data_IF_560379000959
#
_entry.id   IF_560379000959
#
_cell.length_a   1.000
_cell.length_b   1.000
_cell.length_c   1.000
_cell.angle_alpha   90.00
_cell.angle_beta   90.00
_cell.angle_gamma   90.00
#
_symmetry.space_group_name_H-M   'P 1'
#
loop_
_entity.id
_entity.type
_entity.pdbx_description
1 polymer ?
#
# COMPACT_ATOMS: atom_id res chain seq x y z
N UNK A 1 -55.11 35.09 -24.15
CA UNK A 1 -54.55 35.69 -23.19
C UNK A 1 -53.95 35.42 -22.20
N UNK A 2 -52.42 36.13 -22.74
CA UNK A 2 -51.55 36.20 -21.66
C UNK A 2 -51.75 37.09 -20.81
N UNK A 3 -50.67 36.84 -19.21
CA UNK A 3 -49.52 36.88 -19.45
C UNK A 3 -48.56 36.23 -18.12
N UNK A 4 -47.06 35.76 -18.37
CA UNK A 4 -46.01 36.04 -16.95
C UNK A 4 -45.96 35.76 -16.30
N UNK A 5 -45.30 35.12 -15.33
CA UNK A 5 -44.51 35.77 -14.54
C UNK A 5 -42.90 35.13 -14.68
N UNK A 6 -42.49 35.93 -14.83
CA UNK A 6 -40.94 36.50 -14.78
C UNK A 6 -40.04 36.00 -14.01
N UNK A 7 -38.19 35.53 -13.50
CA UNK A 7 -37.94 34.83 -13.00
C UNK A 7 -37.12 36.03 -11.93
N UNK A 8 -36.44 35.50 -11.19
CA UNK A 8 -36.34 36.53 -9.95
C UNK A 8 -34.74 36.42 -10.31
N UNK A 9 -33.92 37.45 -10.34
CA UNK A 9 -32.84 37.69 -10.15
C UNK A 9 -31.82 37.65 -9.21
N UNK A 10 -31.17 36.75 -8.51
CA UNK A 10 -30.06 37.00 -6.97
C UNK A 10 -28.63 37.80 -7.18
N UNK A 11 -28.84 38.98 -7.43
CA UNK A 11 -27.40 39.73 -6.87
C UNK A 11 -27.54 40.62 -5.87
N UNK A 12 -26.89 40.49 -4.94
CA UNK A 12 -26.07 41.24 -3.98
C UNK A 12 -25.04 40.69 -3.03
N UNK A 13 -23.72 40.59 -3.48
CA UNK A 13 -22.56 40.39 -3.09
C UNK A 13 -22.31 41.40 -1.91
N UNK A 14 -22.38 42.02 -0.67
CA UNK A 14 -21.24 42.73 0.38
C UNK A 14 -21.18 42.16 1.80
N UNK A 15 -19.84 41.16 1.16
CA UNK A 15 -19.36 40.67 2.45
C UNK A 15 -18.02 41.59 2.75
N UNK A 16 -18.26 42.77 3.78
CA UNK A 16 -17.04 43.45 4.69
C UNK A 16 -16.19 42.71 5.25
N UNK A 17 -15.03 43.65 4.26
CA UNK A 17 -13.72 43.06 5.38
C UNK A 17 -13.58 43.70 6.95
N UNK A 18 -13.61 42.78 7.56
CA UNK A 18 -13.06 42.95 8.94
C UNK A 18 -11.40 42.75 8.80
N UNK A 19 -10.90 43.65 8.77
CA UNK A 19 -9.18 43.46 9.58
C UNK A 19 -8.99 44.16 10.55
N UNK A 20 -9.20 42.66 11.08
CA UNK A 20 -8.35 43.26 12.86
C UNK A 20 -7.12 42.38 12.80
N UNK A 21 -6.26 43.50 13.48
CA UNK A 21 -4.80 43.01 13.78
C UNK A 21 -4.83 41.80 14.89
N UNK A 22 -3.80 40.76 14.82
CA UNK A 22 -3.54 39.68 15.90
C UNK A 22 -2.66 41.01 16.87
N UNK A 23 -3.02 41.57 18.04
CA UNK A 23 -2.33 41.90 18.94
C UNK A 23 -1.10 41.05 19.48
N UNK A 24 0.14 41.79 19.57
CA UNK A 24 1.04 40.89 20.32
C UNK A 24 0.91 40.74 21.50
N UNK A 25 0.90 39.63 22.45
CA UNK A 25 1.05 39.08 23.75
C UNK A 25 2.60 39.11 23.75
N UNK A 26 3.25 39.85 24.87
CA UNK A 26 4.54 39.65 25.34
C UNK A 26 4.24 38.29 26.01
N UNK A 27 4.70 37.27 26.13
CA UNK A 27 4.64 36.47 27.46
C UNK A 27 6.31 37.08 28.05
N UNK A 28 6.27 36.55 29.78
CA UNK A 28 7.44 37.21 30.37
C UNK A 28 8.26 36.32 30.21
N UNK A 29 9.62 36.94 30.40
CA UNK A 29 10.94 36.29 30.74
C UNK A 29 11.66 35.99 31.95
N UNK A 30 10.91 34.18 31.91
CA UNK A 30 11.21 33.77 33.06
C UNK A 30 12.99 32.92 32.58
N UNK A 31 14.05 33.76 34.38
CA UNK A 31 14.76 33.58 34.70
C UNK A 31 15.66 32.22 33.96
N UNK A 32 17.36 32.40 33.11
CA UNK A 32 17.83 31.56 32.88
C UNK A 32 18.98 30.75 34.53
N UNK A 33 18.26 30.04 35.41
CA UNK A 33 19.17 29.10 36.18
C UNK A 33 19.72 28.18 35.55
N UNK A 34 21.04 27.92 35.29
CA UNK A 34 22.13 27.04 35.38
C UNK A 34 21.64 26.51 36.69
N UNK A 35 21.53 24.85 36.70
CA UNK A 35 21.90 24.02 37.28
C UNK A 35 22.91 23.25 36.34
N UNK A 36 24.02 23.35 36.49
CA UNK A 36 25.56 22.18 36.19
C UNK A 36 24.94 21.31 37.30
N UNK A 37 24.65 20.22 36.85
CA UNK A 37 25.22 19.53 37.95
C UNK A 37 26.04 17.95 37.14
N UNK A 38 27.14 17.15 38.01
CA UNK A 38 28.02 16.55 37.13
C UNK A 38 27.04 15.17 37.32
N UNK A 39 27.11 14.36 35.98
CA UNK A 39 26.53 12.48 35.84
C UNK A 39 27.68 12.23 36.31
N UNK A 40 27.51 11.86 37.40
CA UNK A 40 28.36 10.91 38.24
C UNK A 40 27.68 9.85 38.11
N UNK A 41 28.54 8.65 36.83
CA UNK A 41 28.26 7.36 36.67
C UNK A 41 28.05 6.30 37.93
N UNK A 42 27.62 6.52 38.57
CA UNK A 42 27.49 5.28 39.66
C UNK A 42 26.40 4.09 38.97
N UNK A 43 27.61 3.50 38.48
CA UNK A 43 27.27 1.87 38.25
C UNK A 43 26.44 1.15 39.22
N UNK A 44 25.31 0.71 39.67
CA UNK A 44 24.50 -0.05 40.48
C UNK A 44 24.19 -1.05 39.20
N UNK A 45 24.70 -1.67 39.86
CA UNK A 45 24.14 -3.42 39.59
C UNK A 45 22.71 -3.76 39.16
N UNK A 46 22.17 -4.44 38.39
CA UNK A 46 20.68 -4.87 38.01
C UNK A 46 19.98 -5.08 39.73
N UNK A 47 19.67 -4.69 39.40
CA UNK A 47 18.37 -5.17 40.87
C UNK A 47 17.31 -6.30 40.67
N UNK A 48 18.35 -7.53 40.66
CA UNK A 48 17.46 -9.11 40.74
C UNK A 48 16.12 -8.81 41.73
N UNK A 49 15.17 -8.07 41.38
CA UNK A 49 14.52 -8.29 43.46
C UNK A 49 13.20 -7.48 42.63
N UNK A 50 13.07 -7.18 41.17
CA UNK A 50 11.71 -6.41 40.68
C UNK A 50 10.77 -8.26 39.86
N UNK A 51 11.25 -9.21 39.87
CA UNK A 51 10.91 -10.03 39.03
C UNK A 51 10.47 -11.17 40.15
N UNK A 52 9.87 -11.07 41.37
CA UNK A 52 9.27 -11.76 42.67
C UNK A 52 8.59 -11.66 43.34
N UNK A 53 7.77 -9.90 42.66
CA UNK A 53 6.92 -9.67 43.37
C UNK A 53 5.70 -9.91 42.44
N UNK A 54 5.26 -10.49 41.42
CA UNK A 54 4.08 -11.13 41.08
C UNK A 54 3.92 -12.53 41.30
N UNK A 55 4.85 -13.35 41.74
CA UNK A 55 4.45 -15.03 41.93
C UNK A 55 3.15 -15.18 43.26
N UNK A 56 3.18 -14.03 44.30
CA UNK A 56 3.24 -13.75 45.42
C UNK A 56 1.29 -13.80 45.34
N UNK A 57 0.54 -13.70 43.91
CA UNK A 57 -0.95 -13.42 43.77
C UNK A 57 -1.22 -14.98 44.43
N UNK A 58 -1.66 -15.26 45.03
CA UNK A 58 -2.53 -16.97 45.30
C UNK A 58 -3.22 -17.66 44.55
N UNK A 59 -2.68 -18.29 43.39
CA UNK A 59 -3.16 -18.58 42.53
C UNK A 59 -4.85 -18.78 43.11
N UNK A 60 -5.65 -19.08 43.71
CA UNK A 60 -6.78 -18.66 44.26
C UNK A 60 -7.34 -17.23 43.67
N UNK A 61 -6.66 -16.04 43.91
CA UNK A 61 -7.01 -15.41 43.84
C UNK A 61 -6.86 -14.88 42.24
N UNK A 62 -5.50 -15.20 41.58
CA UNK A 62 -5.64 -15.49 40.18
C UNK A 62 -6.79 -16.16 39.02
N UNK A 63 -7.04 -17.28 39.71
CA UNK A 63 -8.57 -17.70 39.25
C UNK A 63 -9.91 -16.91 39.60
N UNK A 64 -9.79 -16.26 40.82
CA UNK A 64 -10.75 -15.60 40.78
C UNK A 64 -10.95 -14.36 39.91
N UNK A 65 -10.08 -13.76 39.51
CA UNK A 65 -9.97 -12.82 38.67
C UNK A 65 -9.91 -13.16 36.95
N UNK A 66 -9.10 -14.14 36.82
CA UNK A 66 -10.00 -15.11 35.50
C UNK A 66 -11.37 -15.21 35.45
N UNK A 67 -11.77 -15.79 36.01
CA UNK A 67 -13.37 -15.81 36.15
C UNK A 67 -13.99 -14.80 36.48
N UNK A 68 -13.72 -13.93 37.10
CA UNK A 68 -14.69 -12.47 36.97
C UNK A 68 -14.42 -11.96 35.20
N UNK A 69 -13.39 -12.08 35.04
CA UNK A 69 -13.36 -11.42 33.47
C UNK A 69 -13.94 -12.38 32.44
N UNK A 70 -13.99 -13.70 32.45
CA UNK A 70 -14.74 -14.81 31.75
C UNK A 70 -15.98 -14.38 32.14
N UNK A 71 -16.84 -14.22 32.89
CA UNK A 71 -17.71 -13.99 33.41
C UNK A 71 -18.41 -12.68 32.83
N UNK A 72 -17.46 -11.67 32.66
CA UNK A 72 -18.09 -10.09 31.74
C UNK A 72 -17.86 -10.50 30.93
N UNK A 73 -17.32 -11.46 30.18
CA UNK A 73 -16.53 -11.64 28.90
C UNK A 73 -17.61 -12.49 28.21
N UNK A 74 -18.75 -13.51 28.96
CA UNK A 74 -19.95 -14.06 28.27
C UNK A 74 -20.94 -13.44 28.44
N UNK A 75 -20.74 -12.36 29.25
CA UNK A 75 -22.40 -10.96 29.17
C UNK A 75 -22.42 -10.71 27.45
N UNK A 76 -20.78 -10.02 27.97
CA UNK A 76 -20.53 -9.27 26.72
C UNK A 76 -20.79 -10.36 25.09
N UNK A 77 -20.27 -11.59 24.83
CA UNK A 77 -20.48 -11.98 23.93
C UNK A 77 -22.04 -12.00 23.85
N UNK A 78 -23.03 -12.76 24.93
CA UNK A 78 -24.40 -12.79 24.46
C UNK A 78 -24.87 -11.33 24.26
N UNK A 79 -24.16 -10.06 24.60
CA UNK A 79 -24.62 -9.30 23.58
C UNK A 79 -24.50 -8.69 22.61
N UNK A 80 -23.74 -9.21 21.37
CA UNK A 80 -22.47 -9.31 21.04
C UNK A 80 -21.58 -8.21 20.07
N UNK A 81 -21.10 -7.83 21.61
CA UNK A 81 -19.69 -7.06 21.74
C UNK A 81 -18.38 -7.90 21.59
N UNK A 82 -18.61 -8.91 21.12
CA UNK A 82 -17.55 -9.69 20.41
C UNK A 82 -16.12 -9.03 20.37
N UNK A 83 -15.68 -7.86 20.13
CA UNK A 83 -14.46 -7.43 20.13
C UNK A 83 -13.95 -7.37 21.76
N UNK A 84 -14.89 -6.95 21.96
CA UNK A 84 -14.60 -6.55 23.75
C UNK A 84 -14.67 -7.67 24.67
N UNK A 85 -15.84 -8.94 24.26
CA UNK A 85 -15.86 -10.37 24.70
C UNK A 85 -14.41 -11.16 24.41
N UNK A 86 -13.35 -11.06 23.28
CA UNK A 86 -12.33 -11.71 22.91
C UNK A 86 -11.32 -11.39 23.69
N UNK A 87 -11.35 -9.54 23.64
CA UNK A 87 -9.91 -9.18 24.49
C UNK A 87 -10.12 -10.04 26.02
N UNK A 88 -11.43 -9.65 27.17
CA UNK A 88 -11.45 -10.21 28.26
C UNK A 88 -11.12 -12.00 28.38
N UNK A 89 -11.63 -12.53 27.17
CA UNK A 89 -11.06 -14.08 27.34
C UNK A 89 -10.21 -14.35 27.08
N UNK A 90 -9.23 -13.59 25.83
CA UNK A 90 -7.57 -13.70 26.17
C UNK A 90 -7.21 -13.01 27.59
N UNK A 91 -7.36 -11.74 28.00
CA UNK A 91 -7.00 -11.43 28.85
C UNK A 91 -7.10 -12.58 30.38
N UNK A 92 -8.23 -13.23 30.27
CA UNK A 92 -8.39 -14.19 31.45
C UNK A 92 -7.56 -15.28 31.40
N UNK A 93 -7.41 -16.07 30.20
CA UNK A 93 -6.03 -17.16 29.89
C UNK A 93 -4.96 -16.55 30.13
N UNK A 94 -4.47 -15.33 29.68
CA UNK A 94 -2.85 -15.15 30.05
C UNK A 94 -3.33 -14.88 31.97
N UNK A 95 -4.01 -14.69 32.49
CA UNK A 95 -3.95 -14.54 34.32
C UNK A 95 -4.22 -16.26 34.95
N UNK A 96 -4.72 -16.74 34.04
CA UNK A 96 -5.25 -18.34 34.64
C UNK A 96 -5.18 -19.03 33.29
N UNK A 97 -4.38 -19.70 32.87
CA UNK A 97 -4.63 -20.64 31.75
C UNK A 97 -5.73 -21.57 31.82
N UNK A 98 -6.58 -21.66 30.75
CA UNK A 98 -7.86 -22.47 30.95
C UNK A 98 -8.18 -22.51 29.87
N UNK A 99 -8.45 -24.17 28.78
CA UNK A 99 -8.49 -24.39 27.18
C UNK A 99 -10.03 -23.72 27.08
N UNK A 100 -10.90 -23.66 28.26
CA UNK A 100 -12.01 -23.44 28.02
C UNK A 100 -12.26 -21.86 27.38
N UNK A 101 -11.62 -20.98 27.97
CA UNK A 101 -11.17 -19.51 27.78
C UNK A 101 -10.69 -19.60 26.22
N UNK A 102 -9.88 -20.67 25.61
CA UNK A 102 -9.53 -20.74 24.28
C UNK A 102 -10.61 -21.27 23.49
N UNK A 103 -11.61 -22.05 23.73
CA UNK A 103 -12.71 -22.34 22.89
C UNK A 103 -13.76 -20.93 23.11
N UNK A 104 -14.07 -20.09 23.62
CA UNK A 104 -14.80 -19.13 23.73
C UNK A 104 -13.85 -17.97 23.05
N UNK A 105 -12.87 -17.76 23.09
CA UNK A 105 -11.90 -16.77 22.38
C UNK A 105 -11.97 -16.86 20.81
N UNK A 106 -12.01 -18.85 20.36
CA UNK A 106 -12.44 -19.17 19.32
C UNK A 106 -13.57 -18.75 18.73
N UNK A 107 -14.19 -18.88 19.34
CA UNK A 107 -16.27 -18.50 19.13
C UNK A 107 -16.34 -16.78 19.01
N UNK A 108 -15.83 -16.42 19.58
CA UNK A 108 -15.66 -14.75 19.22
C UNK A 108 -15.09 -14.90 18.57
N UNK A 109 -13.71 -14.85 17.61
CA UNK A 109 -12.76 -14.74 16.32
C UNK A 109 -14.20 -14.83 15.19
N UNK A 110 -14.88 -16.46 15.63
CA UNK A 110 -15.25 -16.60 14.45
C UNK A 110 -16.58 -16.18 14.03
N UNK A 111 -17.36 -15.35 15.16
CA UNK A 111 -18.62 -14.39 15.51
C UNK A 111 -18.48 -13.11 14.89
N UNK A 112 -16.92 -12.82 14.76
CA UNK A 112 -16.40 -11.66 14.19
C UNK A 112 -16.03 -11.84 12.56
N UNK A 113 -15.76 -13.22 11.98
CA UNK A 113 -15.53 -13.62 10.71
C UNK A 113 -13.76 -13.59 10.81
N UNK A 114 -13.51 -13.35 11.75
CA UNK A 114 -11.71 -13.74 11.95
C UNK A 114 -11.54 -15.20 11.74
N UNK A 115 -11.91 -15.88 10.87
CA UNK A 115 -12.14 -17.76 10.54
C UNK A 115 -10.38 -18.00 10.92
N UNK A 116 -9.08 -17.31 10.28
CA UNK A 116 -7.76 -17.52 10.31
C UNK A 116 -7.46 -17.57 11.74
N UNK A 117 -7.58 -16.91 12.36
CA UNK A 117 -7.60 -16.52 14.05
C UNK A 117 -8.03 -17.56 14.39
N UNK A 118 -9.52 -17.65 14.09
CA UNK A 118 -10.34 -18.23 14.97
C UNK A 118 -9.96 -19.95 14.90
N UNK A 119 -9.71 -20.62 13.77
CA UNK A 119 -9.40 -22.22 12.97
C UNK A 119 -7.83 -22.02 14.60
N UNK A 120 -6.57 -21.12 14.39
CA UNK A 120 -5.76 -21.44 14.66
C UNK A 120 -6.28 -21.51 16.69
N UNK A 121 -6.52 -20.63 17.23
CA UNK A 121 -7.40 -20.89 18.20
C UNK A 121 -7.77 -21.86 18.72
N UNK A 122 -8.68 -22.44 17.78
CA UNK A 122 -9.62 -23.73 18.29
C UNK A 122 -8.52 -24.87 17.97
N UNK A 123 -7.32 -24.99 16.92
CA UNK A 123 -6.39 -25.97 17.18
C UNK A 123 -5.63 -25.83 18.42
N UNK A 124 -5.55 -24.79 18.77
CA UNK A 124 -4.49 -24.82 20.36
C UNK A 124 -5.33 -25.33 21.35
N UNK A 125 -6.70 -25.35 21.44
CA UNK A 125 -7.95 -25.50 22.30
C UNK A 125 -7.65 -27.15 22.21
N UNK A 126 -7.45 -27.93 20.58
CA UNK A 126 -7.87 -29.05 20.49
C UNK A 126 -6.03 -29.81 20.78
N UNK A 127 -5.33 -29.17 21.11
CA UNK A 127 -4.32 -29.47 21.65
C UNK A 127 -3.86 -29.32 23.16
N UNK A 128 -5.05 -28.52 23.87
CA UNK A 128 -4.74 -28.22 25.40
C UNK A 128 -5.43 -28.37 25.75
N UNK A 129 -6.66 -29.16 25.03
CA UNK A 129 -7.79 -29.49 25.94
C UNK A 129 -7.79 -30.97 26.57
N UNK A 130 -8.44 -31.36 27.97
CA UNK A 130 -8.31 -32.88 28.47
C UNK A 130 -8.88 -33.53 27.56
N UNK A 131 -8.67 -34.73 27.47
CA UNK A 131 -9.59 -35.66 26.47
C UNK A 131 -11.33 -35.85 26.81
N UNK A 132 -11.36 -35.40 28.36
CA UNK A 132 -12.88 -35.31 28.73
C UNK A 132 -13.60 -34.39 28.52
N UNK A 133 -13.06 -32.64 28.05
CA UNK A 133 -13.59 -31.63 27.72
C UNK A 133 -14.01 -31.28 26.34
N UNK A 134 -12.89 -32.36 25.70
CA UNK A 134 -13.05 -32.17 24.19
C UNK A 134 -14.51 -33.11 23.97
N UNK A 135 -14.73 -34.42 24.55
CA UNK A 135 -15.69 -35.37 24.14
C UNK A 135 -16.70 -34.82 24.54
N UNK A 136 -16.83 -33.48 25.28
CA UNK A 136 -18.16 -32.93 25.39
C UNK A 136 -18.62 -31.91 24.42
N UNK A 137 -17.90 -31.76 23.58
CA UNK A 137 -17.82 -30.54 22.49
C UNK A 137 -18.58 -31.67 20.87
N UNK A 138 -19.94 -31.69 21.19
CA UNK A 138 -20.09 -32.42 20.19
C UNK A 138 -20.64 -31.31 18.76
N UNK A 139 -19.76 -32.29 17.50
CA UNK A 139 -19.87 -31.44 16.26
C UNK A 139 -18.29 -30.19 16.07
N UNK A 140 -17.83 -30.32 16.89
CA UNK A 140 -16.28 -29.74 17.18
C UNK A 140 -15.49 -30.43 16.20
N UNK A 141 -15.56 -31.50 15.09
CA UNK A 141 -14.61 -31.60 14.19
C UNK A 141 -15.27 -31.18 12.58
N UNK A 142 -16.45 -31.10 13.34
CA UNK A 142 -17.16 -30.56 11.94
C UNK A 142 -17.29 -28.83 11.87
N UNK A 143 -17.20 -28.10 13.03
CA UNK A 143 -16.59 -27.10 13.21
C UNK A 143 -15.24 -26.84 12.29
N UNK A 144 -14.52 -27.44 12.69
CA UNK A 144 -12.83 -27.04 12.03
C UNK A 144 -12.90 -27.45 10.86
N UNK A 145 -13.50 -28.53 10.40
CA UNK A 145 -13.34 -28.72 8.63
C UNK A 145 -14.26 -27.74 8.16
N UNK A 146 -15.21 -27.17 8.79
CA UNK A 146 -16.22 -25.39 7.84
C UNK A 146 -14.99 -24.53 7.83
N UNK A 147 -14.24 -24.48 9.23
CA UNK A 147 -13.09 -22.82 8.96
C UNK A 147 -12.22 -23.41 8.02
N UNK A 148 -11.75 -24.89 8.38
CA UNK A 148 -10.46 -25.28 7.14
C UNK A 148 -11.11 -24.86 5.68
N UNK A 149 -12.09 -24.79 5.30
CA UNK A 149 -12.47 -24.84 4.11
C UNK A 149 -13.19 -22.87 3.73
N UNK A 150 -13.05 -22.43 5.02
CA UNK A 150 -13.28 -21.12 4.98
C UNK A 150 -11.61 -19.69 4.66
N UNK A 151 -10.82 -20.58 4.83
CA UNK A 151 -9.33 -20.27 4.89
C UNK A 151 -8.20 -21.11 4.23
N UNK A 152 -7.26 -20.16 3.86
CA UNK A 152 -5.77 -20.68 3.25
C UNK A 152 -5.26 -20.43 4.24
N UNK A 153 -3.87 -21.86 4.28
CA UNK A 153 -2.64 -21.38 5.11
C UNK A 153 -1.47 -20.81 4.18
N UNK A 154 -1.26 -19.50 4.45
CA UNK A 154 -0.20 -18.97 3.99
C UNK A 154 1.55 -18.67 4.17
N UNK A 155 1.90 -18.90 3.09
CA UNK A 155 3.59 -19.34 3.74
C UNK A 155 4.14 -17.67 2.83
N UNK A 156 4.64 -17.00 3.54
CA UNK A 156 5.31 -15.52 2.76
C UNK A 156 7.27 -15.36 3.12
N UNK A 157 7.94 -15.85 2.06
CA UNK A 157 9.02 -15.35 1.73
C UNK A 157 9.26 -14.24 1.53
N UNK A 158 10.24 -13.63 2.45
CA UNK A 158 11.10 -12.11 2.27
C UNK A 158 12.11 -11.98 2.11
N UNK A 159 12.53 -11.73 1.35
CA UNK A 159 14.43 -11.41 1.58
C UNK A 159 14.94 -10.76 1.95
N UNK A 160 13.99 -10.11 3.18
CA UNK A 160 14.77 -9.15 4.17
C UNK A 160 13.71 -9.21 5.25
N UNK A 161 14.74 -9.25 6.41
CA UNK A 161 14.07 -9.46 7.35
C UNK A 161 14.10 -8.42 8.28
N UNK A 162 12.92 -8.30 9.39
CA UNK A 162 12.25 -7.34 9.27
C UNK A 162 11.20 -6.03 8.83
N UNK A 163 10.54 -7.18 7.88
CA UNK A 163 9.69 -6.76 7.05
C UNK A 163 8.44 -6.51 6.81
N UNK A 164 7.58 -5.39 7.66
CA UNK A 164 6.13 -5.48 7.76
C UNK A 164 5.76 -6.33 6.62
N UNK A 165 4.58 -7.40 6.63
CA UNK A 165 3.87 -7.97 5.82
C UNK A 165 2.11 -8.26 6.97
N UNK A 166 1.95 -7.56 5.20
CA UNK A 166 -0.12 -7.42 5.25
C UNK A 166 -0.54 -7.86 4.63
N UNK A 167 -1.35 -8.71 4.56
CA UNK A 167 -2.97 -8.91 3.79
C UNK A 167 -4.14 -8.23 4.08
N UNK A 168 -4.50 -7.52 3.34
CA UNK A 168 -6.19 -7.20 3.21
C UNK A 168 -5.57 -6.30 4.55
N UNK A 169 -6.29 -5.99 5.40
CA UNK A 169 -6.46 -5.41 6.64
C UNK A 169 -5.57 -5.98 7.56
N UNK A 170 -5.39 -7.34 7.78
CA UNK A 170 -4.24 -8.44 8.31
C UNK A 170 -2.87 -7.84 8.81
N UNK A 171 -2.43 -7.78 9.77
CA UNK A 171 -0.65 -7.36 10.11
C UNK A 171 -0.23 -8.75 10.15
N UNK A 172 0.27 -9.75 9.36
CA UNK A 172 0.53 -11.29 10.15
C UNK A 172 1.89 -10.97 10.74
N UNK A 173 2.54 -9.94 10.53
CA UNK A 173 3.49 -9.79 11.54
C UNK A 173 5.10 -9.11 10.40
N UNK A 174 6.29 -9.73 11.14
CA UNK A 174 7.42 -9.31 9.94
C UNK A 174 7.96 -10.70 9.62
N UNK A 175 9.01 -10.26 8.63
CA UNK A 175 9.67 -11.39 8.25
C UNK A 175 10.93 -11.70 8.73
N UNK A 176 11.81 -12.92 8.90
CA UNK A 176 10.67 -14.28 8.36
C UNK A 176 9.24 -14.86 9.44
N UNK A 177 8.12 -14.64 8.85
CA UNK A 177 7.02 -15.35 10.22
C UNK A 177 7.62 -16.83 10.68
N UNK A 178 7.22 -16.71 11.68
CA UNK A 178 7.80 -17.39 12.69
C UNK A 178 6.87 -19.06 12.70
N UNK A 179 5.97 -18.63 11.92
CA UNK A 179 4.97 -20.14 11.34
C UNK A 179 3.91 -19.53 10.42
N UNK A 180 3.79 -20.54 9.74
CA UNK A 180 2.54 -20.16 8.30
C UNK A 180 1.40 -19.42 9.18
N UNK A 181 0.60 -19.08 8.69
CA UNK A 181 -0.57 -18.05 8.94
C UNK A 181 -1.86 -18.50 8.23
N UNK A 182 -2.91 -18.60 8.94
CA UNK A 182 -4.26 -19.03 7.91
C UNK A 182 -5.24 -17.61 8.07
N UNK A 183 -5.14 -17.73 6.66
CA UNK A 183 -6.21 -16.45 6.52
C UNK A 183 -7.42 -16.58 6.16
N UNK A 184 -8.22 -15.52 6.34
CA UNK A 184 -9.92 -15.85 5.26
C UNK A 184 -9.50 -15.76 3.78
N UNK A 185 -10.44 -16.83 3.19
CA UNK A 185 -10.31 -17.49 1.59
C UNK A 185 -10.90 -16.18 0.81
N UNK A 186 -10.61 -15.82 -0.66
CA UNK A 186 -10.85 -14.94 -1.35
C UNK A 186 -9.96 -14.25 -1.93
N UNK A 187 -10.30 -12.81 -2.53
CA UNK A 187 -9.46 -12.07 -2.88
C UNK A 187 -8.52 -11.11 -2.09
N UNK A 188 -7.54 -10.51 -2.11
CA UNK A 188 -6.66 -9.91 -0.93
C UNK A 188 -5.45 -9.41 -1.73
N UNK A 189 -5.04 -7.88 -0.95
CA UNK A 189 -3.90 -7.29 -1.53
C UNK A 189 -2.99 -7.61 -0.53
N UNK A 190 -1.88 -8.58 -0.57
CA UNK A 190 -0.71 -8.77 -0.23
C UNK A 190 0.45 -7.23 -0.09
N UNK A 191 0.71 -6.76 0.93
CA UNK A 191 1.40 -5.61 1.32
C UNK A 191 2.66 -5.75 1.96
N UNK A 192 4.18 -6.04 1.40
CA UNK A 192 5.52 -6.41 1.76
C UNK A 192 5.72 -4.68 1.97
N UNK A 193 6.37 -3.77 3.52
CA UNK A 193 7.01 -3.05 3.52
C UNK A 193 8.22 -3.10 4.38
N UNK A 194 9.38 -1.99 4.18
CA UNK A 194 10.67 -1.85 5.18
C UNK A 194 11.28 -0.44 4.50
N UNK A 195 11.33 0.28 6.21
CA UNK A 195 11.81 1.59 5.68
C UNK A 195 12.72 1.26 4.54
N UNK A 196 13.47 2.21 3.84
CA UNK A 196 14.72 2.52 2.81
C UNK A 196 14.40 1.47 1.70
N UNK A 197 13.09 0.80 1.21
CA UNK A 197 13.09 -0.48 0.69
C UNK A 197 11.78 0.10 -0.38
N UNK A 198 11.46 -0.13 -1.60
CA UNK A 198 10.35 -0.24 -2.49
C UNK A 198 9.21 -1.02 -1.52
N UNK A 199 7.93 -0.61 -1.63
CA UNK A 199 6.59 -1.70 -1.01
C UNK A 199 6.31 -2.14 -2.23
N UNK A 200 6.27 -3.20 -2.14
CA UNK A 200 5.78 -4.34 -2.82
C UNK A 200 4.57 -4.65 -3.06
N UNK A 201 3.36 -4.35 -3.61
CA UNK A 201 1.57 -4.65 -3.47
C UNK A 201 1.08 -5.60 -4.56
N UNK A 202 0.52 -7.05 -3.85
CA UNK A 202 0.24 -7.99 -5.02
C UNK A 202 -0.76 -8.25 -4.62
N UNK A 203 -2.22 -8.33 -5.20
CA UNK A 203 -3.98 -8.77 -5.40
C UNK A 203 -3.08 -10.32 -5.64
N UNK A 204 -3.72 -11.35 -4.70
CA UNK A 204 -3.39 -12.53 -4.57
C UNK A 204 -4.79 -13.20 -3.92
N UNK A 205 -5.32 -14.70 -4.99
CA UNK A 205 -6.25 -15.09 -4.58
C UNK A 205 -6.01 -16.22 -3.76
N UNK A 206 -6.42 -16.46 -2.44
CA UNK A 206 -6.44 -17.29 -1.71
C UNK A 206 -7.66 -18.28 -1.53
N UNK A 207 -7.78 -19.21 -1.67
CA UNK A 207 -8.00 -20.66 -2.03
C UNK A 207 -8.54 -21.32 -0.44
N UNK A 208 -10.25 -21.24 -0.22
CA UNK A 208 -10.35 -22.27 0.89
C UNK A 208 -10.12 -23.41 0.74
N UNK A 209 -9.22 -24.11 2.01
CA UNK A 209 -8.57 -25.23 2.48
C UNK A 209 -7.67 -25.48 1.27
N UNK A 210 -6.64 -24.97 0.94
CA UNK A 210 -5.69 -24.78 0.07
C UNK A 210 -4.90 -23.87 0.98
N UNK A 211 -3.09 -24.08 0.12
CA UNK A 211 -1.80 -23.63 0.59
C UNK A 211 -1.45 -22.84 -0.47
N UNK A 212 -1.30 -21.26 0.40
CA UNK A 212 -0.62 -20.54 -0.89
C UNK A 212 0.85 -19.89 -0.36
N UNK A 213 1.88 -20.66 -1.18
CA UNK A 213 3.28 -19.55 -1.11
C UNK A 213 3.61 -18.55 -1.77
N UNK A 214 4.26 -17.15 -0.96
CA UNK A 214 4.36 -15.88 -1.35
C UNK A 214 5.57 -15.28 -1.75
N UNK A 215 6.51 -15.78 -2.45
CA UNK A 215 7.83 -15.13 -2.61
C UNK A 215 7.96 -13.68 -2.94
N UNK A 216 8.38 -12.76 -2.48
CA UNK A 216 8.55 -11.37 -2.08
C UNK A 216 9.89 -10.78 -2.07
N UNK A 217 10.55 -9.68 -3.18
CA UNK A 217 11.49 -9.61 -2.96
C UNK A 217 11.70 -7.81 -2.67
N UNK A 218 11.99 -7.62 -1.80
CA UNK A 218 11.99 -6.24 -1.96
C UNK A 218 13.51 -5.63 -2.26
N UNK A 219 13.29 -4.44 -3.13
CA UNK A 219 14.63 -3.74 -3.80
C UNK A 219 14.60 -2.25 -3.16
N UNK A 220 16.29 -2.15 -2.73
CA UNK A 220 16.42 -1.13 -1.85
C UNK A 220 16.75 0.40 -2.30
N UNK A 221 15.62 1.04 -1.91
CA UNK A 221 15.81 2.48 -2.75
C UNK A 221 17.48 3.27 -2.36
N UNK A 222 18.21 2.65 -1.93
CA UNK A 222 19.31 3.60 -2.24
C UNK A 222 20.09 2.87 -2.56
N UNK A 223 19.75 1.61 -3.70
CA UNK A 223 20.59 1.29 -4.99
C UNK A 223 19.50 1.11 -5.82
N UNK A 224 18.64 1.53 -6.01
CA UNK A 224 17.61 1.35 -7.21
C UNK A 224 16.75 2.37 -7.26
N UNK A 225 16.36 2.97 -8.52
CA UNK A 225 15.11 3.64 -8.68
C UNK A 225 13.72 3.11 -9.02
N UNK A 226 12.39 3.64 -8.88
CA UNK A 226 11.39 2.78 -9.12
C UNK A 226 10.66 3.48 -9.95
N UNK A 227 10.36 3.07 -11.82
CA UNK A 227 9.49 3.97 -12.14
C UNK A 227 8.17 2.55 -12.81
N UNK A 228 7.92 3.76 -13.14
CA UNK A 228 5.86 4.14 -13.20
C UNK A 228 5.61 4.36 -14.80
N UNK A 229 5.28 3.24 -15.52
CA UNK A 229 4.99 3.68 -16.72
C UNK A 229 3.42 3.51 -17.63
N UNK A 230 2.62 4.63 -17.42
CA UNK A 230 1.26 4.81 -18.09
C UNK A 230 1.56 4.85 -19.44
N UNK A 231 -0.02 4.81 -20.18
CA UNK A 231 -0.09 4.71 -21.70
C UNK A 231 -1.96 5.28 -21.64
N UNK A 232 -2.04 5.89 -22.30
CA UNK A 232 -3.24 6.34 -22.50
C UNK A 232 -4.06 5.10 -23.63
N UNK A 233 -3.10 4.74 -24.53
CA UNK A 233 -3.66 3.67 -25.48
C UNK A 233 -3.84 2.23 -24.59
N UNK A 234 -5.33 1.68 -24.51
CA UNK A 234 -5.10 0.44 -23.67
C UNK A 234 -4.16 -0.41 -24.55
N UNK A 235 -4.12 -1.65 -23.95
CA UNK A 235 -2.95 -2.57 -24.01
C UNK A 235 -1.50 -2.63 -24.63
N UNK A 236 -0.94 -1.06 -24.50
CA UNK A 236 0.47 -0.81 -24.41
C UNK A 236 1.28 -2.00 -24.26
N UNK A 237 2.24 -2.53 -24.91
CA UNK A 237 3.01 -3.24 -24.07
C UNK A 237 4.17 -2.17 -23.91
N UNK A 238 4.56 -2.19 -22.49
CA UNK A 238 5.92 -1.50 -22.50
C UNK A 238 6.54 -2.63 -22.24
N UNK A 239 8.52 -1.73 -22.52
CA UNK A 239 9.64 -2.93 -22.37
C UNK A 239 10.18 -1.76 -22.18
N UNK A 240 11.50 -2.31 -20.75
CA UNK A 240 12.30 -1.35 -20.62
C UNK A 240 13.91 -2.05 -21.00
N UNK A 241 14.75 -1.48 -21.96
CA UNK A 241 16.27 -2.21 -22.95
C UNK A 241 15.10 -3.57 -23.44
N UNK A 242 15.65 -4.54 -22.87
CA UNK A 242 15.25 -5.93 -23.27
C UNK A 242 13.91 -6.87 -22.70
N UNK A 243 14.10 -6.01 -21.29
CA UNK A 243 12.80 -6.57 -20.60
C UNK A 243 11.75 -6.12 -20.94
N UNK A 244 10.90 -6.99 -21.25
CA UNK A 244 9.18 -6.96 -21.85
C UNK A 244 8.66 -6.25 -20.19
N UNK A 245 7.66 -5.69 -20.01
CA UNK A 245 7.01 -5.19 -18.27
C UNK A 245 6.14 -5.76 -18.66
N UNK A 246 4.89 -5.86 -19.93
CA UNK A 246 3.88 -6.54 -20.28
C UNK A 246 2.98 -4.72 -20.55
N UNK A 247 1.77 -5.25 -20.26
CA UNK A 247 0.79 -4.11 -20.54
C UNK A 247 1.00 -3.09 -19.62
N UNK A 248 0.73 -1.69 -20.00
CA UNK A 248 0.43 -0.22 -19.02
C UNK A 248 -1.11 -0.23 -18.37
N UNK A 249 -1.15 -0.02 -17.17
CA UNK A 249 0.07 0.72 -16.57
C UNK A 249 1.15 -0.06 -15.69
N UNK A 250 2.09 -0.16 -15.96
CA UNK A 250 3.43 -1.39 -15.05
C UNK A 250 4.59 -0.43 -14.58
N UNK A 251 4.89 -0.99 -13.70
CA UNK A 251 6.05 -0.28 -12.20
C UNK A 251 6.99 -1.33 -12.77
N UNK A 252 8.05 -0.80 -12.77
CA UNK A 252 9.78 -1.55 -12.30
C UNK A 252 10.54 -1.16 -11.72
N UNK A 253 11.25 -1.59 -10.54
CA UNK A 253 12.46 -1.05 -10.24
C UNK A 253 13.93 -1.74 -10.71
N UNK A 254 15.13 -0.39 -10.97
CA UNK A 254 16.00 -0.70 -11.90
C UNK A 254 16.50 -0.17 -11.23
N UNK A 255 18.42 -0.39 -11.66
CA UNK A 255 19.88 0.43 -10.99
C UNK A 255 19.28 2.01 -11.20
N UNK A 256 20.04 2.73 -10.54
CA UNK A 256 20.51 4.44 -11.02
C UNK A 256 21.02 4.10 -12.47
N UNK A 257 20.52 5.45 -13.24
CA UNK A 257 20.85 5.25 -14.83
C UNK A 257 20.17 5.67 -15.72
N UNK A 258 20.63 5.73 -17.20
CA UNK A 258 19.68 6.10 -17.97
C UNK A 258 18.93 4.57 -18.47
N UNK A 259 17.70 4.79 -18.98
CA UNK A 259 17.05 3.43 -19.19
C UNK A 259 16.21 3.69 -20.10
N UNK A 260 16.55 2.79 -21.51
CA UNK A 260 15.13 3.25 -22.96
C UNK A 260 14.37 2.66 -22.55
N UNK A 261 13.19 3.38 -22.81
CA UNK A 261 11.86 2.95 -22.07
C UNK A 261 11.44 2.74 -23.84
N UNK A 262 10.06 1.73 -24.36
CA UNK A 262 9.73 1.34 -25.43
C UNK A 262 8.27 1.07 -25.45
N UNK A 263 7.36 1.71 -25.80
CA UNK A 263 5.77 1.27 -25.87
C UNK A 263 5.76 0.94 -27.30
N UNK A 264 4.79 -0.30 -27.35
CA UNK A 264 4.57 -1.08 -28.59
C UNK A 264 3.17 -1.18 -28.90
N UNK A 265 2.34 -0.99 -29.64
CA UNK A 265 0.98 -1.54 -29.86
C UNK A 265 0.48 -1.42 -31.45
N UNK A 266 0.10 -2.40 -31.29
CA UNK A 266 -0.36 -3.26 -32.62
C UNK A 266 -1.03 -2.13 -33.37
N UNK A 267 -0.88 -2.20 -34.76
CA UNK A 267 -1.61 -0.70 -35.43
C UNK A 267 -1.00 0.60 -34.84
N UNK A 268 -0.28 0.46 -34.25
CA UNK A 268 0.43 1.63 -34.15
C UNK A 268 2.69 1.75 -33.59
N UNK A 269 2.42 2.86 -34.20
CA UNK A 269 4.04 3.27 -34.45
C UNK A 269 4.68 3.16 -32.73
N UNK A 270 5.39 2.50 -32.77
CA UNK A 270 6.22 2.31 -31.84
C UNK A 270 6.85 3.49 -31.00
N UNK A 271 7.04 4.07 -29.88
CA UNK A 271 7.54 5.48 -29.16
C UNK A 271 8.00 4.57 -28.09
N UNK A 272 9.66 5.39 -27.90
CA UNK A 272 10.63 5.40 -27.33
C UNK A 272 10.96 6.57 -26.47
N UNK A 273 11.57 6.62 -25.60
CA UNK A 273 12.05 7.60 -24.22
C UNK A 273 13.32 7.11 -23.37
N UNK A 274 14.37 8.25 -23.40
CA UNK A 274 15.60 7.93 -22.22
C UNK A 274 14.83 8.18 -20.90
N UNK A 275 14.88 7.94 -19.70
CA UNK A 275 14.43 8.15 -18.84
C UNK A 275 15.86 7.71 -17.70
N UNK A 276 16.26 8.91 -17.08
CA UNK A 276 17.25 8.67 -16.16
C UNK A 276 16.88 8.46 -14.58
N UNK A 277 16.75 7.73 -13.73
CA UNK A 277 16.76 7.02 -12.87
C UNK A 277 17.58 7.57 -11.51
N UNK A 278 17.09 8.16 -10.22
CA UNK A 278 18.06 7.88 -9.57
C UNK A 278 17.69 7.19 -8.40
N UNK A 279 18.98 6.71 -7.46
CA UNK A 279 19.02 6.22 -6.24
C UNK A 279 18.12 6.74 -5.27
N UNK A 280 16.30 5.89 -5.00
CA UNK A 280 15.36 6.01 -4.17
C UNK A 280 14.13 7.08 -4.82
N UNK A 281 14.42 7.29 -6.00
CA UNK A 281 13.29 8.02 -6.81
C UNK A 281 12.58 7.63 -7.47
N UNK A 282 11.14 7.20 -7.46
CA UNK A 282 10.20 7.14 -7.59
C UNK A 282 9.63 7.69 -8.55
N UNK A 283 9.61 7.38 -10.18
CA UNK A 283 9.64 8.53 -11.53
C UNK A 283 8.17 7.86 -12.20
N UNK A 284 7.42 8.82 -11.99
CA UNK A 284 6.38 8.34 -13.11
C UNK A 284 6.69 8.90 -14.99
N UNK A 285 6.17 8.19 -16.10
CA UNK A 285 5.82 8.59 -17.13
C UNK A 285 5.19 8.14 -18.02
N UNK A 286 4.67 8.75 -18.87
CA UNK A 286 3.63 8.65 -20.08
C UNK A 286 4.03 8.59 -21.46
N UNK A 287 3.77 7.29 -21.49
CA UNK A 287 4.54 7.51 -22.87
C UNK A 287 3.15 6.39 -24.28
N UNK A 288 2.72 7.08 -24.98
CA UNK A 288 1.90 6.91 -26.45
C UNK A 288 2.55 6.38 -27.17
N UNK A 289 1.97 5.03 -27.47
CA UNK A 289 2.50 4.63 -28.83
C UNK A 289 2.10 5.93 -29.62
N UNK A 290 2.61 6.61 -31.12
CA UNK A 290 1.82 7.07 -31.94
C UNK A 290 0.84 6.47 -33.33
N UNK A 291 -0.41 7.24 -33.44
CA UNK A 291 -0.52 6.22 -34.58
C UNK A 291 -0.60 6.67 -35.76
N UNK A 292 -0.06 5.64 -36.69
CA UNK A 292 0.59 6.07 -37.82
C UNK A 292 0.30 7.10 -38.71
N UNK A 293 1.39 7.66 -39.33
CA UNK A 293 0.85 8.67 -39.78
C UNK A 293 -0.02 8.66 -41.36
N UNK A 294 -1.35 8.98 -41.47
CA UNK A 294 -2.03 9.04 -42.32
C UNK A 294 -1.53 9.08 -43.64
N UNK A 295 -1.00 9.92 -44.24
CA UNK A 295 0.24 10.31 -44.84
C UNK A 295 0.97 8.94 -45.52
N UNK A 296 1.29 7.76 -44.85
CA UNK A 296 2.06 7.15 -45.40
C UNK A 296 1.13 5.94 -45.71
N UNK A 297 -0.02 6.13 -45.65
CA UNK A 297 -1.17 5.07 -46.49
C UNK A 297 -1.38 5.66 -47.86
N UNK A 298 -0.73 4.73 -49.10
CA UNK A 298 -0.92 4.70 -50.64
C UNK A 298 -2.19 5.31 -51.30
N UNK A 299 -3.53 4.90 -50.65
CA UNK A 299 -4.56 5.91 -50.87
C UNK A 299 -4.77 7.32 -50.77
N UNK A 300 -3.83 8.05 -49.73
CA UNK A 300 -4.04 9.27 -50.24
C UNK A 300 -3.57 10.20 -50.46
N UNK A 301 -2.58 9.22 -52.04
CA UNK A 301 -2.44 10.07 -53.37
C UNK A 301 -2.96 9.87 -54.35
N UNK A 302 -4.47 8.65 -53.95
CA UNK A 302 -5.39 8.14 -55.20
C UNK A 302 -6.40 9.60 -55.08
N UNK A 303 -6.33 10.79 -54.45
CA UNK A 303 -7.33 11.23 -54.52
C UNK A 303 -6.98 13.07 -55.14
N UNK A 304 -5.25 13.20 -55.06
CA UNK A 304 -5.01 14.18 -55.54
C UNK A 304 -4.61 14.13 -57.16
N UNK A 305 -4.30 13.65 -57.09
CA UNK A 305 -3.83 13.02 -58.67
C UNK A 305 -5.19 13.21 -60.44
N UNK A 306 -6.37 13.53 -59.59
CA UNK A 306 -7.19 13.21 -60.82
C UNK A 306 -7.50 15.11 -61.40
N UNK A 307 -6.76 15.94 -60.80
CA UNK A 307 -6.64 17.25 -61.52
C UNK A 307 -5.48 17.52 -62.61
N UNK A 308 -4.75 16.84 -63.14
CA UNK A 308 -3.35 17.38 -64.13
C UNK A 308 -3.49 16.51 -64.84
N UNK A 309 -4.94 16.30 -65.96
CA UNK A 309 -5.12 16.09 -66.94
C UNK A 309 -6.39 17.18 -67.65
N UNK A 310 -5.80 18.69 -68.25
CA UNK A 310 -6.94 19.06 -68.88
C UNK A 310 -7.14 20.35 -68.51
N UNK A 311 -6.60 21.45 -68.74
CA UNK A 311 -6.51 22.87 -69.40
C UNK A 311 -5.30 23.88 -69.24
N UNK A 312 -4.89 23.91 -69.94
CA UNK A 312 -3.67 25.10 -70.44
C UNK A 312 -4.31 26.42 -70.30
N UNK A 313 -4.01 27.60 -68.87
CA UNK A 313 -4.82 28.88 -68.89
C UNK A 313 -3.18 29.74 -68.95
N UNK A 314 -2.04 30.08 -69.40
CA UNK A 314 -2.04 31.34 -69.14
C UNK A 314 -1.44 32.35 -67.71
N UNK A 315 0.30 31.94 -67.94
CA UNK A 315 0.80 32.71 -66.91
C UNK A 315 0.52 34.06 -65.99
N UNK A 316 0.45 34.79 -65.09
CA UNK A 316 0.59 35.87 -64.44
C UNK A 316 1.27 35.42 -62.92
N UNK A 317 2.68 36.67 -63.75
CA UNK A 317 3.50 36.37 -62.85
C UNK A 317 3.71 37.28 -61.41
N UNK A 318 3.36 36.69 -60.35
CA UNK A 318 3.61 37.34 -59.05
C UNK A 318 4.59 35.97 -57.68
N UNK A 319 5.37 36.81 -58.36
CA UNK A 319 6.35 35.85 -57.09
C UNK A 319 6.18 35.80 -55.54
N UNK A 320 6.41 34.65 -54.93
CA UNK A 320 6.39 34.67 -53.50
C UNK A 320 8.13 34.13 -53.36
N UNK A 321 8.83 35.15 -52.73
CA UNK A 321 10.10 34.42 -52.14
C UNK A 321 10.31 33.32 -51.33
N UNK A 322 11.16 32.19 -51.77
CA UNK A 322 11.37 31.11 -50.80
C UNK A 322 12.42 31.34 -49.55
N UNK A 323 12.11 30.86 -48.37
CA UNK A 323 12.71 30.93 -47.57
C UNK A 323 13.89 29.79 -47.36
N UNK A 324 15.35 30.40 -47.58
CA UNK A 324 16.18 29.71 -47.09
C UNK A 324 16.11 28.62 -46.04
N UNK A 325 17.12 27.36 -46.29
CA UNK A 325 17.50 26.04 -45.54
C UNK A 325 18.51 27.46 -44.72
N UNK A 326 18.47 26.82 -42.93
CA UNK A 326 19.21 27.81 -42.11
C UNK A 326 19.93 26.26 -41.35
N UNK A 327 21.22 26.01 -41.52
CA UNK A 327 21.93 25.47 -40.37
C UNK A 327 22.08 26.01 -39.38
N UNK A 328 21.54 24.92 -38.56
CA UNK A 328 21.93 25.51 -37.03
C UNK A 328 23.01 25.11 -36.46
N UNK A 329 23.86 25.73 -35.35
CA UNK A 329 24.88 25.69 -35.69
C UNK A 329 24.80 25.30 -33.89
N UNK A 330 25.51 24.37 -33.09
CA UNK A 330 25.64 24.14 -31.88
C UNK A 330 26.41 25.26 -31.14
N UNK A 331 25.58 25.56 -30.16
CA UNK A 331 26.72 26.55 -28.77
C UNK A 331 26.04 25.48 -27.64
N UNK A 332 26.97 25.33 -26.50
CA UNK A 332 26.50 24.91 -25.15
C UNK A 332 26.68 26.04 -24.37
N UNK A 333 24.99 26.31 -23.19
CA UNK A 333 25.00 27.62 -22.40
C UNK A 333 25.17 26.06 -20.82
N UNK A 334 26.42 26.44 -20.25
CA UNK A 334 26.69 26.08 -18.67
C UNK A 334 25.79 26.64 -18.04
N UNK A 335 25.24 25.95 -17.13
CA UNK A 335 24.46 26.25 -15.97
C UNK A 335 25.91 26.89 -14.58
N UNK A 336 25.18 27.89 -14.65
CA UNK A 336 25.81 28.90 -13.27
C UNK A 336 25.41 28.69 -11.88
N UNK A 337 25.66 28.26 -11.19
CA UNK A 337 25.13 28.17 -9.75
C UNK A 337 26.12 29.30 -8.66
N UNK A 338 25.69 30.20 -7.94
CA UNK A 338 26.38 30.71 -7.17
C UNK A 338 26.86 30.37 -5.68
N UNK A 339 27.88 30.30 -5.83
CA UNK A 339 28.47 30.20 -4.20
C UNK A 339 28.87 31.72 -3.76
N UNK A 340 28.16 31.97 -2.24
CA UNK A 340 28.55 32.90 -1.12
C UNK A 340 29.82 32.69 -0.66
N UNK A 341 30.81 33.69 -0.49
CA UNK A 341 31.81 33.59 0.73
C UNK A 341 31.44 34.73 1.16
N UNK A 342 31.83 34.68 2.58
CA UNK A 342 32.17 34.94 3.52
C UNK A 342 32.18 34.17 5.10
#
# INVERSE_FOLDING_TARGET
MSPARSPTLGLFCLSSFFLTSPAHAQAPAEEARAWTSPVTHATAAPDAADHDAEDGVADADREARALQLKDRADELFRTREYVRALELYERAHRIFPDARLLYNAGRSLQALGRYGDALQTFLEFQREAPEELRAQLHGFDALLEDLRGRVCEVRVGVNEPGATITLGSEVLGESPLSAPRFVNAGEVRLRVSKDGYFPVEKNVVLRGGGTASLDVVLESQARHGKLIVLSKVPGTTISVGDLVLGQAPTEVVLPPGTHRVLARKREHDDASTQVVLEAGQERTITLNPAAPALYERWWFWAGVGVVAAGTVVTILALQPSSPSYTDGDFTPSAISAPLVSF
#
